data_IF_622584578644
#
_entry.id   IF_622584578644
#
_cell.length_a   1.000
_cell.length_b   1.000
_cell.length_c   1.000
_cell.angle_alpha   90.00
_cell.angle_beta   90.00
_cell.angle_gamma   90.00
#
_symmetry.space_group_name_H-M   'P 1'
#
loop_
_entity.id
_entity.type
_entity.pdbx_description
1 polymer ?
#
# COMPACT_ATOMS: atom_id res chain seq x y z
N UNK A 1 -4.06 10.00 42.14
CA UNK A 1 -5.64 9.21 41.24
C UNK A 1 -6.40 9.09 42.48
N UNK A 2 -7.77 9.41 43.06
CA UNK A 2 -8.60 9.25 43.91
C UNK A 2 -9.24 8.23 43.48
N UNK A 3 -9.11 6.97 44.25
CA UNK A 3 -9.91 5.65 44.61
C UNK A 3 -8.79 4.56 45.15
N UNK A 4 -9.53 4.05 46.37
CA UNK A 4 -8.94 3.66 46.75
C UNK A 4 -8.94 1.98 46.76
N UNK A 5 -8.87 1.72 45.36
CA UNK A 5 -9.20 0.31 44.46
C UNK A 5 -6.94 0.06 44.71
N UNK A 6 -6.76 -1.87 45.30
CA UNK A 6 -5.97 -2.17 45.43
C UNK A 6 -5.07 -2.08 44.33
N UNK A 7 -3.78 -1.99 43.70
CA UNK A 7 -3.23 -2.09 42.48
C UNK A 7 -3.21 -3.27 41.85
N UNK A 8 -3.63 -3.40 40.29
CA UNK A 8 -3.75 -5.11 40.11
C UNK A 8 -2.60 -6.29 40.09
N UNK A 9 -1.42 -5.79 40.56
CA UNK A 9 -0.39 -6.25 40.36
C UNK A 9 0.40 -6.00 42.50
N UNK A 10 0.56 -7.46 42.78
CA UNK A 10 0.86 -7.83 44.58
C UNK A 10 2.10 -6.34 44.65
N UNK A 11 1.91 -5.25 44.68
CA UNK A 11 2.99 -4.13 45.47
C UNK A 11 2.42 -3.41 45.66
N UNK A 12 2.24 -4.17 46.98
CA UNK A 12 1.76 -3.90 48.56
C UNK A 12 3.20 -2.61 49.10
N UNK A 13 3.88 -3.37 48.62
CA UNK A 13 5.47 -2.60 49.58
C UNK A 13 6.03 -1.16 48.58
N UNK A 14 5.80 -1.42 47.33
CA UNK A 14 6.18 -0.38 46.85
C UNK A 14 5.45 0.90 46.23
N UNK A 15 4.50 1.32 46.89
CA UNK A 15 3.38 2.21 47.19
C UNK A 15 4.52 3.51 48.28
N UNK A 16 5.38 2.58 48.88
CA UNK A 16 6.22 3.90 49.79
C UNK A 16 7.21 4.80 49.37
N UNK A 17 7.86 4.42 47.88
CA UNK A 17 8.85 4.82 46.83
C UNK A 17 8.09 6.25 46.07
N UNK A 18 7.95 7.43 46.24
CA UNK A 18 7.58 8.55 45.98
C UNK A 18 8.29 8.94 44.84
N UNK A 19 8.40 8.45 43.72
CA UNK A 19 9.34 8.32 42.35
C UNK A 19 9.13 9.92 41.59
N UNK A 20 7.67 10.79 42.27
CA UNK A 20 6.55 12.01 41.57
C UNK A 20 8.15 13.26 41.83
N UNK A 21 8.78 13.38 42.28
CA UNK A 21 9.69 14.10 42.99
C UNK A 21 11.73 13.67 42.52
N UNK A 22 11.97 12.29 41.97
CA UNK A 22 12.71 11.47 41.34
C UNK A 22 13.73 12.70 40.15
N UNK A 23 14.63 13.22 41.04
CA UNK A 23 15.41 14.45 39.78
C UNK A 23 16.49 13.66 38.80
N UNK A 24 16.25 11.92 38.95
CA UNK A 24 17.42 11.02 38.41
C UNK A 24 18.47 11.21 38.82
N UNK A 25 19.17 11.09 40.10
CA UNK A 25 20.03 10.83 40.76
C UNK A 25 19.97 9.34 41.26
N UNK A 26 20.61 8.08 40.45
CA UNK A 26 20.24 6.85 41.02
C UNK A 26 21.25 6.16 42.23
N UNK A 27 21.68 7.20 42.81
CA UNK A 27 22.26 6.81 44.48
C UNK A 27 21.22 7.14 45.13
N UNK A 28 19.47 8.01 45.01
CA UNK A 28 18.83 8.19 45.90
C UNK A 28 18.39 7.19 46.98
N UNK A 29 17.79 7.32 47.97
CA UNK A 29 17.18 6.11 48.95
C UNK A 29 15.97 5.81 48.21
N UNK A 30 15.14 7.01 47.11
CA UNK A 30 13.99 6.11 46.99
C UNK A 30 13.90 4.97 45.40
N UNK A 31 14.88 5.68 44.54
CA UNK A 31 15.24 4.82 43.82
C UNK A 31 16.36 4.10 44.20
N UNK A 32 17.07 3.34 45.20
CA UNK A 32 17.43 2.12 45.59
C UNK A 32 16.35 1.35 46.25
N UNK A 33 15.61 1.85 46.99
CA UNK A 33 14.09 1.34 47.16
C UNK A 33 13.36 0.68 45.99
N UNK A 34 13.00 1.25 45.30
CA UNK A 34 12.35 0.88 44.04
C UNK A 34 13.16 -0.37 43.34
N UNK A 35 14.36 -0.40 42.96
CA UNK A 35 14.90 -1.29 42.55
C UNK A 35 15.17 -2.61 43.26
N UNK A 36 15.59 -2.01 44.25
CA UNK A 36 15.30 -3.55 45.37
C UNK A 36 14.53 -4.13 45.31
N UNK A 37 13.30 -3.46 45.30
CA UNK A 37 11.67 -3.98 45.45
C UNK A 37 11.83 -4.79 44.22
N UNK A 38 12.12 -4.14 43.14
CA UNK A 38 12.02 -4.82 41.82
C UNK A 38 13.09 -5.97 41.47
N UNK A 39 13.87 -5.77 41.82
CA UNK A 39 14.97 -7.01 41.55
C UNK A 39 14.35 -8.31 42.14
N UNK A 40 13.95 -8.06 44.12
CA UNK A 40 13.31 -8.51 44.94
C UNK A 40 11.89 -9.83 44.53
N UNK A 41 10.77 -8.39 43.49
CA UNK A 41 10.20 -9.61 43.33
C UNK A 41 10.02 -10.65 41.83
N UNK A 42 11.32 -9.74 40.83
CA UNK A 42 11.95 -10.66 40.11
C UNK A 42 12.46 -11.82 40.64
N UNK A 43 13.83 -11.72 41.25
CA UNK A 43 15.24 -12.63 41.93
C UNK A 43 14.54 -13.61 43.09
N UNK A 44 13.85 -13.06 44.11
CA UNK A 44 13.30 -13.51 45.17
C UNK A 44 11.72 -14.06 45.38
N UNK A 45 11.95 -15.26 45.59
CA UNK A 45 11.15 -16.32 45.55
C UNK A 45 9.66 -16.39 44.80
N UNK A 46 9.25 -17.26 44.07
CA UNK A 46 8.59 -18.71 44.57
C UNK A 46 7.49 -18.73 44.92
N UNK A 47 6.46 -17.82 44.50
CA UNK A 47 5.07 -17.92 44.11
C UNK A 47 5.05 -18.61 43.29
N UNK A 48 4.69 -19.92 43.96
CA UNK A 48 3.80 -21.30 43.01
C UNK A 48 2.60 -20.39 42.72
N UNK A 49 2.58 -19.92 41.09
CA UNK A 49 2.16 -19.61 40.58
C UNK A 49 0.26 -20.32 40.81
N UNK A 50 -0.88 -19.78 41.29
CA UNK A 50 -2.16 -20.69 41.61
C UNK A 50 -2.12 -21.43 40.11
N UNK A 51 -2.01 -23.34 39.71
CA UNK A 51 -2.24 -23.57 39.06
C UNK A 51 -3.04 -23.68 38.73
N UNK A 52 -3.60 -23.15 36.85
CA UNK A 52 -4.77 -23.03 36.76
C UNK A 52 -5.46 -24.05 36.98
N UNK A 53 -6.54 -23.98 37.21
CA UNK A 53 -7.98 -24.85 37.63
C UNK A 53 -8.26 -25.39 36.45
N UNK A 54 -8.13 -26.82 36.39
CA UNK A 54 -8.02 -27.75 35.35
C UNK A 54 -9.07 -27.26 33.98
N UNK A 55 -8.70 -26.42 33.14
CA UNK A 55 -9.58 -25.82 32.32
C UNK A 55 -10.95 -27.18 32.11
N UNK A 56 -12.08 -26.99 32.43
CA UNK A 56 -12.60 -27.90 32.00
C UNK A 56 -12.75 -27.80 30.74
N UNK A 57 -13.11 -29.58 30.10
CA UNK A 57 -12.30 -30.02 29.00
C UNK A 57 -13.40 -29.15 27.83
N UNK A 58 -13.20 -28.09 27.45
CA UNK A 58 -13.69 -27.49 26.22
C UNK A 58 -14.11 -28.15 25.32
N UNK A 59 -15.10 -28.59 25.26
CA UNK A 59 -16.02 -29.26 24.39
C UNK A 59 -16.63 -28.45 23.55
N UNK A 60 -15.91 -27.49 22.33
CA UNK A 60 -16.61 -26.24 21.87
C UNK A 60 -18.03 -26.88 21.81
N UNK A 61 -19.23 -25.66 21.90
CA UNK A 61 -20.32 -25.80 21.73
C UNK A 61 -20.45 -26.64 20.31
N UNK A 62 -21.28 -27.44 19.60
CA UNK A 62 -21.41 -27.86 18.38
C UNK A 62 -21.60 -26.19 17.43
N UNK A 63 -19.98 -26.32 16.54
CA UNK A 63 -20.57 -24.92 15.78
C UNK A 63 -21.23 -24.70 15.18
N UNK A 64 -22.46 -23.89 15.83
CA UNK A 64 -23.54 -23.54 15.02
C UNK A 64 -23.00 -23.04 13.25
N UNK A 65 -23.29 -23.79 12.54
CA UNK A 65 -22.70 -23.88 11.04
C UNK A 65 -22.88 -22.20 10.97
N UNK A 66 -22.22 -21.47 10.75
CA UNK A 66 -22.53 -19.62 10.51
C UNK A 66 -23.73 -19.40 9.71
N UNK A 67 -24.60 -19.49 9.81
CA UNK A 67 -25.90 -19.57 9.48
C UNK A 67 -26.15 -19.39 7.68
N UNK A 68 -26.00 -20.15 7.34
CA UNK A 68 -25.60 -20.25 5.70
C UNK A 68 -26.46 -18.82 4.76
N UNK A 69 -25.78 -17.62 4.92
CA UNK A 69 -25.67 -16.32 4.34
C UNK A 69 -25.59 -17.18 2.74
N UNK A 70 -26.71 -18.05 1.87
CA UNK A 70 -26.34 -17.78 0.25
C UNK A 70 -25.60 -16.87 0.24
N UNK A 71 -24.30 -16.85 -0.39
CA UNK A 71 -23.73 -15.62 -1.28
C UNK A 71 -24.69 -15.59 -1.74
N UNK A 72 -24.73 -13.68 -1.71
CA UNK A 72 -25.68 -12.98 -2.53
C UNK A 72 -24.94 -13.13 -3.73
N UNK A 73 -25.89 -13.32 -4.87
CA UNK A 73 -25.35 -14.17 -6.01
C UNK A 73 -24.20 -13.47 -6.69
N UNK A 74 -23.08 -13.76 -6.03
CA UNK A 74 -22.13 -13.25 -6.72
C UNK A 74 -21.72 -13.76 -7.87
N UNK A 75 -21.76 -12.97 -8.86
CA UNK A 75 -21.58 -13.03 -10.34
C UNK A 75 -20.85 -14.59 -10.84
N UNK A 76 -21.31 -15.15 -11.00
CA UNK A 76 -20.76 -16.96 -10.67
C UNK A 76 -19.64 -17.19 -10.83
N UNK A 77 -18.60 -17.17 -10.22
CA UNK A 77 -16.83 -17.82 -10.52
C UNK A 77 -17.08 -18.96 -11.37
N UNK A 78 -17.69 -19.02 -12.42
CA UNK A 78 -17.95 -19.61 -13.37
C UNK A 78 -18.55 -18.85 -14.96
N UNK A 79 -18.06 -17.15 -15.06
CA UNK A 79 -17.87 -16.87 -16.12
C UNK A 79 -16.88 -16.57 -16.86
N UNK A 80 -16.18 -17.07 -17.78
CA UNK A 80 -15.31 -17.41 -18.42
C UNK A 80 -13.62 -16.50 -18.24
N UNK A 81 -12.66 -16.92 -17.76
CA UNK A 81 -11.41 -16.31 -17.62
C UNK A 81 -11.57 -14.81 -18.64
N UNK A 82 -12.17 -13.68 -17.79
CA UNK A 82 -12.32 -12.31 -18.30
C UNK A 82 -11.43 -12.22 -19.66
N UNK A 83 -11.35 -12.85 -20.94
CA UNK A 83 -10.07 -11.98 -22.18
C UNK A 83 -10.84 -11.27 -22.89
N UNK A 84 -11.08 -10.14 -22.14
CA UNK A 84 -11.79 -9.37 -22.91
C UNK A 84 -10.46 -8.59 -24.24
N UNK A 85 -11.32 -8.20 -25.36
CA UNK A 85 -10.56 -7.24 -26.79
C UNK A 85 -9.62 -6.19 -26.05
N UNK A 86 -8.78 -5.50 -26.85
CA UNK A 86 -8.02 -4.76 -26.19
C UNK A 86 -9.05 -3.41 -26.19
N UNK A 87 -9.30 -3.17 -27.08
CA UNK A 87 -10.66 -2.34 -26.87
C UNK A 87 -11.88 -2.58 -25.42
N UNK A 88 -11.79 -3.76 -24.34
CA UNK A 88 -11.98 -3.91 -23.53
C UNK A 88 -11.58 -3.54 -22.48
N UNK A 89 -10.25 -3.33 -22.37
CA UNK A 89 -9.19 -3.16 -21.38
C UNK A 89 -9.38 -1.74 -21.01
N UNK A 90 -9.01 -1.36 -22.31
CA UNK A 90 -9.19 0.60 -22.69
C UNK A 90 -10.39 1.07 -21.89
N UNK A 91 -11.73 0.17 -22.16
CA UNK A 91 -12.93 0.72 -21.22
C UNK A 91 -12.97 0.46 -19.88
N UNK A 92 -12.64 -0.74 -19.79
CA UNK A 92 -12.53 -0.74 -18.84
C UNK A 92 -11.47 -0.19 -17.53
N UNK A 93 -10.21 0.01 -18.07
CA UNK A 93 -10.03 1.57 -17.85
C UNK A 93 -10.35 2.57 -17.22
N UNK A 94 -10.60 3.23 -18.41
CA UNK A 94 -12.42 4.35 -17.58
C UNK A 94 -13.26 4.25 -17.46
N UNK A 95 -13.29 2.85 -17.00
CA UNK A 95 -14.83 2.62 -16.47
C UNK A 95 -14.37 2.53 -14.50
N UNK A 96 -13.21 1.98 -14.11
CA UNK A 96 -12.94 1.93 -13.55
C UNK A 96 -11.71 2.91 -12.58
N UNK A 97 -11.62 3.77 -13.21
CA UNK A 97 -10.27 4.85 -12.98
C UNK A 97 -10.88 5.91 -11.65
N UNK A 98 -12.44 6.33 -11.65
CA UNK A 98 -12.73 6.35 -10.52
C UNK A 98 -12.77 6.01 -9.31
N UNK A 99 -13.27 4.29 -9.01
CA UNK A 99 -13.43 3.82 -8.11
C UNK A 99 -11.84 3.14 -7.63
N UNK A 100 -10.60 3.20 -8.47
CA UNK A 100 -8.88 2.68 -8.22
C UNK A 100 -9.19 1.62 -7.83
N UNK A 101 -10.35 0.49 -6.88
CA UNK A 101 -10.31 -0.62 -6.36
C UNK A 101 -10.05 -1.96 -7.37
N UNK A 102 -9.71 -2.81 -6.93
CA UNK A 102 -9.33 -4.05 -7.24
C UNK A 102 -7.95 -4.65 -7.78
N UNK A 103 -8.02 -5.48 -8.74
CA UNK A 103 -6.61 -5.76 -9.28
C UNK A 103 -6.72 -5.72 -11.07
N UNK A 104 -5.77 -4.76 -11.08
CA UNK A 104 -5.60 -5.28 -12.81
C UNK A 104 -4.30 -6.40 -13.20
N UNK A 105 -5.01 -6.68 -14.05
CA UNK A 105 -4.12 -8.39 -14.43
C UNK A 105 -3.21 -7.67 -15.99
N UNK A 106 -2.02 -8.42 -16.47
CA UNK A 106 -1.08 -7.97 -17.19
C UNK A 106 -1.53 -7.54 -18.64
N UNK A 107 -2.22 -7.88 -19.10
CA UNK A 107 -3.09 -7.79 -20.43
C UNK A 107 -3.76 -6.24 -20.13
N UNK A 108 -4.49 -6.34 -19.04
CA UNK A 108 -5.06 -4.47 -19.10
C UNK A 108 -4.33 -3.32 -18.53
N UNK A 109 -3.03 -3.61 -18.01
CA UNK A 109 -1.92 -2.89 -17.95
C UNK A 109 -1.35 -2.59 -19.39
N UNK A 110 -0.48 -3.53 -20.04
CA UNK A 110 -0.06 -3.56 -21.35
C UNK A 110 -0.93 -2.70 -22.60
N UNK A 111 -2.05 -3.33 -22.68
CA UNK A 111 -2.99 -2.26 -23.54
C UNK A 111 -3.51 -1.20 -23.35
N UNK A 112 -3.47 -1.08 -21.89
CA UNK A 112 -3.79 0.83 -21.21
C UNK A 112 -2.55 1.55 -21.75
N UNK A 113 -0.93 1.05 -21.68
CA UNK A 113 -0.65 1.43 -21.78
C UNK A 113 0.33 1.65 -23.68
N UNK A 114 -0.27 0.45 -23.99
CA UNK A 114 0.12 0.97 -25.90
C UNK A 114 -1.38 1.79 -25.97
N UNK A 115 -2.21 1.78 -25.75
CA UNK A 115 -3.22 3.05 -25.80
C UNK A 115 -2.30 4.47 -25.52
N UNK A 116 -2.02 4.32 -24.60
CA UNK A 116 -1.54 5.46 -24.08
C UNK A 116 -0.48 6.10 -24.90
N UNK A 117 0.75 5.51 -25.72
CA UNK A 117 1.85 5.43 -26.21
C UNK A 117 0.74 6.12 -27.77
N UNK A 118 0.10 5.45 -27.99
CA UNK A 118 -0.64 5.76 -29.34
C UNK A 118 -1.18 7.17 -29.29
N UNK A 119 -2.32 7.32 -28.13
CA UNK A 119 -2.60 8.66 -28.33
C UNK A 119 -1.48 9.66 -28.27
N UNK A 120 -0.39 9.62 -27.55
CA UNK A 120 0.64 10.57 -27.51
C UNK A 120 1.70 10.29 -28.85
N UNK A 121 1.22 9.70 -29.16
CA UNK A 121 1.65 10.07 -30.79
C UNK A 121 1.64 10.97 -31.68
N UNK A 122 0.27 10.45 -31.55
CA UNK A 122 -1.03 11.34 -32.36
C UNK A 122 -1.05 12.39 -32.02
N UNK A 123 -0.96 12.65 -30.89
CA UNK A 123 -1.13 14.13 -30.22
C UNK A 123 -0.02 15.06 -30.22
N UNK A 124 1.40 14.15 -30.54
CA UNK A 124 2.44 14.73 -31.07
C UNK A 124 2.85 15.42 -32.25
N UNK A 125 2.32 14.54 -33.30
CA UNK A 125 1.92 14.93 -34.40
C UNK A 125 0.90 15.74 -34.62
N UNK A 126 -0.09 16.15 -33.80
CA UNK A 126 -1.08 17.36 -34.09
C UNK A 126 -0.22 18.10 -33.77
N UNK A 127 0.43 18.59 -32.37
CA UNK A 127 1.32 19.45 -32.30
C UNK A 127 2.24 20.27 -33.31
N UNK A 128 3.17 19.14 -33.93
CA UNK A 128 4.20 19.25 -34.84
C UNK A 128 3.52 19.79 -36.41
N UNK A 129 2.46 18.97 -36.73
CA UNK A 129 1.29 19.67 -37.73
C UNK A 129 0.79 21.26 -37.72
N UNK A 130 0.07 21.22 -36.84
CA UNK A 130 -0.01 22.76 -36.38
C UNK A 130 0.55 23.96 -35.81
N UNK A 131 1.34 23.69 -35.48
CA UNK A 131 2.76 24.77 -34.66
C UNK A 131 3.86 24.81 -35.57
N UNK A 132 4.09 23.55 -36.31
CA UNK A 132 5.68 23.37 -36.64
C UNK A 132 6.13 22.70 -35.92
N UNK A 133 7.67 22.54 -36.36
CA UNK A 133 9.19 22.17 -35.00
C UNK A 133 10.31 23.05 -35.38
N UNK A 134 10.62 23.47 -33.85
CA UNK A 134 12.05 24.37 -33.40
C UNK A 134 12.85 23.27 -34.16
N UNK A 135 13.68 24.30 -34.93
CA UNK A 135 14.83 24.12 -35.97
C UNK A 135 16.20 23.98 -34.47
N UNK A 136 15.95 23.82 -33.50
CA UNK A 136 16.97 23.83 -32.53
C UNK A 136 16.71 22.48 -31.95
N UNK A 137 15.54 22.26 -31.49
CA UNK A 137 15.44 21.17 -30.21
C UNK A 137 14.84 20.33 -31.28
N UNK A 138 14.21 20.25 -32.44
CA UNK A 138 13.15 19.15 -33.15
C UNK A 138 11.78 19.02 -32.45
N UNK A 139 11.49 19.42 -31.31
CA UNK A 139 10.27 19.69 -30.95
C UNK A 139 9.57 20.83 -31.59
N UNK A 140 7.89 20.14 -31.04
CA UNK A 140 6.41 21.11 -31.67
C UNK A 140 7.11 22.41 -30.87
N UNK A 141 6.35 23.61 -32.14
CA UNK A 141 6.87 24.81 -31.24
C UNK A 141 5.88 24.82 -29.60
N UNK A 142 4.64 24.12 -29.74
CA UNK A 142 3.87 24.27 -28.63
C UNK A 142 3.55 22.59 -28.45
N UNK A 143 2.97 22.28 -27.45
CA UNK A 143 2.88 21.25 -26.85
C UNK A 143 1.40 21.04 -26.09
N UNK A 144 0.31 21.91 -26.62
CA UNK A 144 -0.70 21.57 -26.17
C UNK A 144 -1.74 20.59 -25.60
N UNK A 145 -1.60 19.94 -27.38
CA UNK A 145 -2.83 18.37 -27.48
C UNK A 145 -2.15 17.60 -26.61
N UNK A 146 -0.42 17.05 -26.66
CA UNK A 146 -0.14 16.29 -26.00
C UNK A 146 0.19 16.45 -24.33
N UNK A 147 0.19 17.77 -24.30
CA UNK A 147 -0.32 18.78 -22.84
C UNK A 147 -1.78 17.87 -22.35
N UNK A 148 -2.72 18.56 -23.04
CA UNK A 148 -4.16 17.84 -22.42
C UNK A 148 -4.22 16.51 -22.50
N UNK A 149 -3.71 15.90 -23.83
CA UNK A 149 -3.84 14.25 -23.65
C UNK A 149 -3.00 13.71 -22.39
N UNK A 150 -2.06 13.95 -21.67
CA UNK A 150 -1.39 13.51 -20.74
C UNK A 150 -2.33 13.37 -19.36
N UNK A 151 -2.87 15.41 -19.32
CA UNK A 151 -3.87 15.31 -18.34
C UNK A 151 -4.84 14.83 -18.22
N UNK A 152 -6.02 14.34 -19.26
CA UNK A 152 -6.75 13.66 -19.31
C UNK A 152 -6.86 12.11 -18.88
N UNK A 153 -5.50 11.72 -19.62
CA UNK A 153 -5.14 10.60 -19.54
C UNK A 153 -4.34 10.04 -17.47
N UNK A 154 -3.94 11.24 -17.26
CA UNK A 154 -3.20 10.87 -15.87
C UNK A 154 -4.00 10.03 -14.87
N UNK A 155 -5.14 10.27 -14.56
CA UNK A 155 -6.15 9.91 -13.73
C UNK A 155 -5.88 8.26 -13.96
N UNK A 156 -6.58 7.80 -15.25
CA UNK A 156 -6.53 6.60 -15.61
C UNK A 156 -5.28 5.54 -15.56
N UNK A 157 -4.71 6.52 -15.81
CA UNK A 157 -2.76 5.63 -15.86
C UNK A 157 -2.79 5.42 -14.23
N UNK A 158 -2.74 6.42 -13.60
CA UNK A 158 -2.81 6.16 -11.87
C UNK A 158 -3.37 5.42 -11.46
N UNK A 159 -4.61 5.28 -12.08
CA UNK A 159 -5.29 4.05 -11.06
C UNK A 159 -5.21 2.77 -11.40
N UNK A 160 -4.73 2.74 -12.96
CA UNK A 160 -4.81 1.09 -13.91
C UNK A 160 -3.35 0.42 -13.02
N UNK A 161 -2.15 1.71 -12.51
CA UNK A 161 -0.96 1.33 -12.10
C UNK A 161 -1.04 0.88 -10.82
N UNK A 162 -2.23 1.74 -9.94
CA UNK A 162 -2.22 1.22 -8.64
C UNK A 162 -2.81 -0.32 -8.58
N UNK A 163 -4.22 -0.38 -9.31
CA UNK A 163 -4.84 -2.08 -9.32
C UNK A 163 -3.59 -2.90 -9.91
N UNK A 164 -2.66 -2.47 -10.56
CA UNK A 164 -1.76 -3.63 -10.90
C UNK A 164 -0.60 -3.52 -10.10
N UNK A 165 -0.28 -2.70 -8.95
CA UNK A 165 0.45 -2.68 -7.92
C UNK A 165 -0.12 -3.83 -6.61
N UNK A 166 -1.54 -3.87 -6.65
CA UNK A 166 -2.99 -4.43 -5.88
C UNK A 166 -2.34 -6.03 -6.18
N UNK A 167 -2.01 -5.93 -7.47
CA UNK A 167 -2.59 -7.71 -7.91
C UNK A 167 -1.28 -8.20 -7.46
N UNK A 168 0.23 -7.82 -7.66
CA UNK A 168 1.28 -8.47 -7.02
C UNK A 168 1.14 -8.22 -5.63
N UNK A 169 0.23 -7.74 -5.06
CA UNK A 169 0.31 -7.72 -3.12
C UNK A 169 0.85 -6.04 -2.70
N UNK A 170 1.06 -5.16 -3.69
CA UNK A 170 1.75 -4.12 -3.13
C UNK A 170 0.57 -2.98 -3.08
N UNK A 171 1.20 -1.90 -2.15
CA UNK A 171 -0.05 -0.95 -1.67
C UNK A 171 -0.03 0.13 -2.79
N UNK A 172 -1.47 0.26 -3.52
CA UNK A 172 -1.44 1.11 -4.62
C UNK A 172 -0.77 2.32 -4.12
N UNK A 173 -0.97 3.34 -2.77
CA UNK A 173 -0.29 4.37 -2.49
C UNK A 173 1.24 4.67 -3.13
N UNK A 174 1.87 3.19 -3.06
CA UNK A 174 3.19 3.32 -4.09
C UNK A 174 3.23 3.87 -5.61
N UNK A 175 1.83 3.92 -5.95
CA UNK A 175 2.41 4.77 -7.41
C UNK A 175 2.40 6.51 -6.80
N UNK A 176 1.81 7.00 -5.94
CA UNK A 176 1.93 8.12 -5.45
C UNK A 176 3.35 8.98 -5.05
N UNK A 177 4.39 7.94 -4.60
CA UNK A 177 6.04 7.86 -4.63
C UNK A 177 6.27 7.45 -6.20
N UNK A 178 5.92 6.83 -6.84
CA UNK A 178 5.95 7.10 -8.94
C UNK A 178 6.06 8.34 -8.95
N UNK A 179 5.05 8.59 -9.02
CA UNK A 179 4.60 9.56 -9.58
C UNK A 179 5.72 11.13 -9.17
N UNK A 180 5.79 11.03 -7.42
CA UNK A 180 6.57 12.15 -7.06
C UNK A 180 7.97 12.08 -7.65
N UNK A 181 8.75 10.73 -7.80
CA UNK A 181 10.08 10.21 -8.35
C UNK A 181 9.98 10.73 -9.60
N UNK A 182 9.21 10.54 -10.77
CA UNK A 182 8.72 11.32 -12.23
C UNK A 182 8.74 12.39 -11.96
N UNK A 183 8.23 13.39 -11.08
CA UNK A 183 8.16 14.89 -11.10
C UNK A 183 9.85 15.35 -10.79
N UNK A 184 9.91 14.75 -9.55
CA UNK A 184 11.28 15.65 -8.98
C UNK A 184 12.46 15.33 -10.05
N UNK A 185 12.38 13.91 -10.41
CA UNK A 185 12.99 13.71 -11.77
C UNK A 185 13.39 14.35 -12.97
N UNK A 186 12.15 14.89 -13.33
CA UNK A 186 11.78 15.96 -14.44
C UNK A 186 12.74 17.10 -13.80
N UNK A 187 11.98 17.74 -13.02
CA UNK A 187 12.81 19.21 -11.98
C UNK A 187 13.85 19.28 -12.00
N UNK A 188 14.69 17.85 -11.86
CA UNK A 188 16.25 17.81 -11.65
C UNK A 188 17.40 18.04 -13.00
N UNK A 189 16.21 17.58 -13.84
CA UNK A 189 16.72 17.08 -14.92
C UNK A 189 17.15 18.40 -15.76
N UNK A 190 16.48 19.83 -15.59
CA UNK A 190 16.52 21.01 -16.04
C UNK A 190 17.89 21.70 -15.00
N UNK A 191 18.61 20.89 -13.89
CA UNK A 191 19.25 21.85 -13.36
C UNK A 191 20.68 21.30 -13.20
N UNK A 192 20.33 19.38 -12.91
CA UNK A 192 21.90 18.37 -12.95
C UNK A 192 21.42 17.05 -13.45
N UNK A 193 21.51 17.07 -14.63
CA UNK A 193 21.27 16.44 -16.07
C UNK A 193 20.94 14.77 -15.46
N UNK A 194 22.48 14.32 -15.32
CA UNK A 194 22.63 13.05 -15.09
C UNK A 194 22.08 12.22 -13.48
N UNK A 195 21.66 13.10 -12.86
CA UNK A 195 20.61 12.96 -11.36
C UNK A 195 19.51 12.35 -11.88
N UNK A 196 18.88 13.67 -12.09
CA UNK A 196 17.57 13.68 -12.56
C UNK A 196 16.97 12.18 -13.48
N UNK A 197 17.51 12.20 -14.86
CA UNK A 197 17.43 11.02 -15.60
C UNK A 197 17.81 9.95 -15.42
N UNK A 198 18.75 9.76 -14.25
CA UNK A 198 19.12 8.50 -13.38
C UNK A 198 18.02 8.02 -12.53
N UNK A 199 17.49 8.88 -11.48
CA UNK A 199 16.20 8.87 -11.06
C UNK A 199 15.05 8.47 -11.39
N UNK A 200 14.59 8.84 -12.89
CA UNK A 200 13.39 8.58 -13.73
C UNK A 200 13.66 7.40 -14.33
N UNK A 201 15.47 7.01 -15.39
CA UNK A 201 15.32 5.45 -15.45
C UNK A 201 15.20 4.34 -14.30
N UNK A 202 15.67 4.76 -13.40
CA UNK A 202 15.27 3.37 -11.67
C UNK A 202 13.98 3.27 -11.62
N UNK A 203 13.13 4.50 -11.64
CA UNK A 203 12.16 4.57 -10.77
C UNK A 203 11.01 3.59 -12.48
N UNK A 204 11.42 3.87 -13.29
CA UNK A 204 10.94 3.71 -14.98
C UNK A 204 11.09 2.02 -14.50
N UNK A 205 12.86 1.31 -14.85
CA UNK A 205 12.59 -0.19 -14.34
C UNK A 205 11.67 -0.69 -13.37
N UNK A 206 11.90 0.21 -12.28
CA UNK A 206 11.23 -0.76 -11.05
C UNK A 206 9.95 -0.84 -11.11
N UNK A 207 9.17 0.28 -11.83
CA UNK A 207 7.81 0.12 -12.15
C UNK A 207 7.43 -1.10 -13.60
N UNK A 208 8.70 -1.09 -14.22
CA UNK A 208 8.46 -2.03 -15.59
C UNK A 208 8.37 -3.76 -14.48
N UNK A 209 9.54 -3.84 -13.97
CA UNK A 209 9.27 -5.19 -13.52
C UNK A 209 8.54 -5.54 -12.87
N UNK A 210 7.46 -4.22 -11.76
CA UNK A 210 6.47 -4.44 -11.20
C UNK A 210 5.31 -5.61 -12.09
N UNK A 211 4.85 -4.07 -13.39
CA UNK A 211 4.13 -4.33 -14.58
C UNK A 211 4.34 -6.11 -15.23
N UNK A 212 5.57 -6.52 -15.43
CA UNK A 212 5.77 -7.85 -15.81
C UNK A 212 5.63 -9.20 -15.09
N UNK A 213 5.73 -8.77 -13.37
CA UNK A 213 5.79 -9.69 -12.44
C UNK A 213 4.36 -10.63 -12.56
N UNK A 214 4.45 -11.99 -12.27
CA UNK A 214 2.80 -12.46 -12.38
C UNK A 214 1.78 -11.70 -11.28
N UNK A 215 0.60 -12.25 -11.28
CA UNK A 215 -0.44 -11.73 -10.15
C UNK A 215 -0.45 -12.69 -9.20
N UNK A 216 -0.75 -12.33 -7.99
CA UNK A 216 -0.24 -13.07 -7.09
C UNK A 216 -1.40 -14.21 -6.74
N UNK A 217 -1.00 -15.72 -6.97
CA UNK A 217 -2.24 -16.29 -6.99
C UNK A 217 -3.49 -16.44 -5.89
N UNK A 218 -4.27 -16.80 -6.03
CA UNK A 218 -5.29 -16.78 -5.05
C UNK A 218 -6.05 -15.45 -4.70
N UNK A 219 -6.84 -15.12 -3.81
CA UNK A 219 -7.59 -14.06 -2.96
C UNK A 219 -6.28 -12.95 -2.38
N UNK A 220 -6.49 -12.06 -2.65
CA UNK A 220 -5.60 -10.84 -1.61
C UNK A 220 -6.30 -10.11 -0.94
N UNK A 221 -5.84 -9.08 -0.39
CA UNK A 221 -6.92 -8.16 0.45
C UNK A 221 -7.34 -7.05 -0.30
N UNK A 222 -6.94 -7.02 -2.15
CA UNK A 222 -7.87 -6.06 -2.56
C UNK A 222 -9.03 -7.00 -3.91
N UNK A 223 -9.15 -8.38 -3.58
CA UNK A 223 -9.97 -8.99 -4.26
C UNK A 223 -9.72 -10.26 -4.78
N UNK A 224 -10.53 -10.77 -5.50
CA UNK A 224 -10.08 -12.09 -6.53
C UNK A 224 -9.18 -12.19 -7.01
N UNK A 225 -8.35 -13.04 -7.58
CA UNK A 225 -7.69 -13.16 -8.80
C UNK A 225 -8.02 -12.93 -10.43
N UNK A 226 -7.82 -11.86 -10.88
CA UNK A 226 -8.78 -11.42 -12.20
C UNK A 226 -8.05 -12.32 -13.00
N UNK A 227 -7.42 -13.93 -12.50
CA UNK A 227 -7.62 -15.03 -13.92
C UNK A 227 -8.12 -15.68 -13.07
N UNK A 228 -9.11 -15.79 -12.28
CA UNK A 228 -9.70 -17.27 -11.33
C UNK A 228 -9.03 -18.10 -11.16
N UNK A 229 -7.18 -17.60 -10.99
CA UNK A 229 -6.54 -19.05 -10.37
C UNK A 229 -6.32 -18.41 -8.70
#
# INVERSE_FOLDING_TARGET
MIDGSPAPFGFGEVQAANLASWTGDPNSADWKRFSQAVFTAVNGAGAVAPQPAAAPVYTPPPVAAPAYTPPRPQPQAGGDVETLSPLGYIQKCFRLFVDGKGRARRAEYWWWVAFNIAVQVVAYVLDGATSGFNSYTSMPNTQFVSGAASLALLAPSLSVLSRRFHDVGLSGWLVAAVFGAYFVGGMMSAAAIPVGGILMIATGLAVLVIAVLPSKPGPNQYGPNPKGL
#
